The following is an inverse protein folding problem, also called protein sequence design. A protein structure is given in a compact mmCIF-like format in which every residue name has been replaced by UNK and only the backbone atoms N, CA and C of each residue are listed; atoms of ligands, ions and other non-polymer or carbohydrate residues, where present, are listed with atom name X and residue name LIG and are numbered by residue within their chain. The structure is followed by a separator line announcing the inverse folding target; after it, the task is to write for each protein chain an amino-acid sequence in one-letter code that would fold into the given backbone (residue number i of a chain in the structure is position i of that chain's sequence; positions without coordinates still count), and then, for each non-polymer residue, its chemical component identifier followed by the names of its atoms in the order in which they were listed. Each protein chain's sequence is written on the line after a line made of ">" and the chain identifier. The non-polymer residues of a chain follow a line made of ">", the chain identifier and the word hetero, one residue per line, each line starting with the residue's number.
data_IF_661376870542
#
_entry.id   IF_661376870542
#
_cell.length_a   1.000
_cell.length_b   1.000
_cell.length_c   1.000
_cell.angle_alpha   90.00
_cell.angle_beta   90.00
_cell.angle_gamma   90.00
#
_symmetry.space_group_name_H-M   'P 1'
#
loop_
_entity.id
_entity.type
_entity.pdbx_description
1 polymer ?
#
# COMPACT_ATOMS: atom_id res chain seq x y z
N UNK A 1 15.41 25.10 -18.61
CA UNK A 1 13.97 25.34 -17.96
C UNK A 1 13.41 24.44 -18.50
N UNK A 2 12.91 23.65 -17.69
CA UNK A 2 11.38 23.23 -17.87
C UNK A 2 10.93 21.93 -18.38
N UNK A 3 10.28 20.83 -17.73
CA UNK A 3 9.33 19.91 -17.63
C UNK A 3 9.92 18.55 -17.44
N UNK A 4 9.78 18.10 -16.39
CA UNK A 4 9.23 17.20 -15.91
C UNK A 4 8.10 17.55 -14.36
N UNK A 5 7.70 17.96 -14.31
CA UNK A 5 6.38 17.94 -13.72
C UNK A 5 5.07 17.54 -13.74
N UNK A 6 5.36 15.73 -14.06
CA UNK A 6 4.58 15.23 -14.27
C UNK A 6 4.74 13.99 -13.49
N UNK A 7 4.62 13.87 -11.90
CA UNK A 7 3.69 13.15 -11.24
C UNK A 7 3.22 13.36 -9.92
N UNK A 8 2.12 14.26 -9.86
CA UNK A 8 1.73 14.97 -8.54
C UNK A 8 1.35 12.95 -7.56
N UNK A 9 2.79 13.62 -5.96
CA UNK A 9 2.25 12.74 -5.22
C UNK A 9 3.92 13.44 -4.35
N UNK A 10 3.17 14.06 -3.25
CA UNK A 10 4.00 15.04 -2.24
C UNK A 10 5.36 15.47 -2.17
N UNK A 11 6.16 15.90 -1.84
CA UNK A 11 7.54 15.83 -2.38
C UNK A 11 8.62 15.55 -1.22
N UNK A 12 8.15 14.89 0.16
CA UNK A 12 8.80 14.00 0.55
C UNK A 12 7.60 13.12 1.57
N UNK A 13 6.66 13.53 2.51
CA UNK A 13 5.75 12.15 2.60
C UNK A 13 6.13 11.48 4.09
N UNK A 14 5.36 10.82 4.53
CA UNK A 14 6.23 9.87 5.23
C UNK A 14 6.77 8.60 5.22
N UNK A 15 6.25 8.24 3.90
CA UNK A 15 6.63 6.91 3.37
C UNK A 15 8.19 6.88 3.08
N UNK A 16 8.89 7.69 2.44
CA UNK A 16 10.43 7.38 2.55
C UNK A 16 10.99 7.06 3.74
N UNK A 17 10.33 7.49 5.25
CA UNK A 17 10.59 7.26 6.22
C UNK A 17 10.60 5.90 6.69
N UNK A 18 9.47 5.22 6.34
CA UNK A 18 8.90 3.62 6.60
C UNK A 18 10.06 2.96 5.91
N UNK A 19 10.36 3.66 4.12
CA UNK A 19 11.88 2.54 3.45
C UNK A 19 12.75 2.35 4.29
N UNK A 20 13.03 3.89 4.75
CA UNK A 20 14.68 3.65 5.88
C UNK A 20 14.58 2.96 6.75
N UNK A 21 13.49 3.12 7.58
CA UNK A 21 13.42 2.15 8.52
C UNK A 21 13.47 0.41 8.29
N UNK A 22 13.05 0.81 7.09
CA UNK A 22 12.56 -1.06 6.68
C UNK A 22 13.75 -1.39 5.94
N UNK A 23 15.06 -0.34 5.47
CA UNK A 23 16.20 -0.39 4.95
C UNK A 23 17.12 -0.74 6.12
N UNK A 24 17.10 -0.24 7.53
CA UNK A 24 18.14 -0.62 8.71
C UNK A 24 17.17 -1.53 9.24
N UNK A 25 16.45 -2.34 9.07
CA UNK A 25 15.67 -3.53 9.58
C UNK A 25 14.90 -3.12 10.91
N UNK A 26 14.96 -1.39 10.97
CA UNK A 26 13.97 -1.32 12.21
C UNK A 26 12.05 -1.02 11.77
N UNK A 27 11.47 -2.42 11.66
CA UNK A 27 10.48 -2.33 11.73
C UNK A 27 9.54 -1.72 12.90
N UNK A 28 9.53 -2.22 13.84
CA UNK A 28 9.36 -1.06 14.90
C UNK A 28 8.70 0.27 14.68
N UNK A 29 10.14 1.20 14.37
CA UNK A 29 9.63 2.86 13.60
C UNK A 29 8.81 2.52 12.65
N UNK A 30 9.14 1.93 11.69
CA UNK A 30 8.08 2.10 10.24
C UNK A 30 6.76 2.00 10.60
N UNK A 31 6.65 0.83 11.52
CA UNK A 31 5.00 0.60 12.01
C UNK A 31 4.46 1.90 12.00
N UNK A 32 5.42 2.85 13.55
CA UNK A 32 4.58 4.02 13.39
C UNK A 32 4.42 4.79 12.85
N UNK A 33 5.31 4.87 11.72
CA UNK A 33 5.53 5.91 10.53
C UNK A 33 3.95 5.32 9.89
N UNK A 34 3.72 4.09 9.72
CA UNK A 34 2.74 3.77 8.72
C UNK A 34 1.19 4.51 9.27
N UNK A 35 0.94 4.78 10.69
CA UNK A 35 0.15 5.18 10.99
C UNK A 35 -0.11 6.96 10.90
N UNK A 36 0.73 7.10 10.80
CA UNK A 36 1.44 8.54 9.71
C UNK A 36 1.09 8.90 8.64
N UNK A 37 0.95 8.12 7.58
CA UNK A 37 1.23 7.80 6.64
C UNK A 37 0.17 8.62 5.88
N UNK A 38 -0.51 9.50 5.06
CA UNK A 38 -1.99 9.54 4.47
C UNK A 38 -2.53 8.44 3.92
N UNK A 39 -3.58 7.86 4.04
CA UNK A 39 -4.72 7.21 3.61
C UNK A 39 -4.26 6.66 2.22
N UNK A 40 -3.61 7.97 1.11
CA UNK A 40 -3.52 7.67 0.01
C UNK A 40 -1.86 6.98 -0.06
N UNK A 41 -1.08 6.75 0.45
CA UNK A 41 0.44 6.27 0.83
C UNK A 41 -0.19 5.03 1.89
N UNK A 42 -0.93 4.73 2.55
CA UNK A 42 -1.13 3.60 3.25
C UNK A 42 -0.73 2.22 3.37
N UNK A 43 -1.49 2.31 2.13
CA UNK A 43 -1.00 0.79 1.03
C UNK A 43 0.72 0.79 0.58
N UNK A 44 1.02 1.92 0.14
CA UNK A 44 2.81 1.20 -0.10
C UNK A 44 3.37 1.15 1.10
N UNK A 45 3.07 2.04 2.29
CA UNK A 45 3.87 1.67 3.49
C UNK A 45 3.61 0.40 4.20
N UNK A 46 2.59 0.12 4.37
CA UNK A 46 2.57 -1.22 4.49
C UNK A 46 3.14 -2.42 3.45
N UNK A 47 2.81 -2.22 2.25
CA UNK A 47 3.47 -3.05 0.97
C UNK A 47 5.33 -2.93 1.86
N UNK A 48 5.36 -1.84 1.95
CA UNK A 48 7.02 -1.48 2.49
C UNK A 48 7.99 -2.58 3.57
N UNK A 49 6.96 -2.36 4.67
CA UNK A 49 6.65 -3.08 5.76
C UNK A 49 6.85 -4.66 5.77
N UNK A 50 6.31 -5.00 4.78
CA UNK A 50 5.82 -6.63 4.35
C UNK A 50 4.53 -6.67 4.84
N UNK A 51 3.54 -5.68 5.23
CA UNK A 51 2.46 -6.07 6.08
C UNK A 51 0.99 -6.08 4.77
N UNK A 52 1.14 -7.10 4.32
CA UNK A 52 -0.09 -7.37 2.98
C UNK A 52 -1.20 -7.57 3.95
N UNK A 53 -1.71 -7.57 4.62
CA UNK A 53 -3.07 -7.64 5.57
C UNK A 53 -3.51 -6.25 5.54
N UNK A 54 -2.64 -5.41 6.51
CA UNK A 54 -3.02 -3.84 6.21
C UNK A 54 -3.19 -3.29 4.99
N UNK A 55 -2.23 -3.72 4.53
CA UNK A 55 -1.90 -3.03 2.86
C UNK A 55 -3.29 -3.13 1.75
N UNK A 56 -3.98 -4.56 2.54
CA UNK A 56 -5.16 -4.94 2.06
C UNK A 56 -6.34 -4.41 2.42
N UNK A 57 -6.49 -4.23 3.60
CA UNK A 57 -7.32 -3.29 4.43
C UNK A 57 -7.59 -2.01 3.90
N UNK A 58 -6.36 -1.40 3.84
CA UNK A 58 -6.31 0.46 3.22
C UNK A 58 -6.52 -0.18 1.82
N UNK A 59 -6.35 -1.01 1.11
CA UNK A 59 -6.53 -1.15 -0.56
C UNK A 59 -7.79 -1.17 -0.89
N UNK A 60 -8.71 -1.86 0.31
CA UNK A 60 -10.43 -2.51 -0.26
C UNK A 60 -10.86 -1.21 0.78
N UNK A 61 -10.44 -0.36 1.69
CA UNK A 61 -11.19 0.77 2.44
C UNK A 61 -10.99 1.92 1.05
N UNK A 62 -9.77 1.93 0.48
CA UNK A 62 -9.95 2.86 -0.89
C UNK A 62 -10.74 3.15 -1.85
N UNK A 63 -11.32 1.66 -2.11
CA UNK A 63 -12.21 1.02 -2.90
C UNK A 63 -11.17 1.22 -4.38
N UNK A 64 -9.97 1.21 -4.18
CA UNK A 64 -8.99 1.72 -5.32
C UNK A 64 -8.62 0.60 -6.50
N UNK A 65 -9.12 0.36 -7.24
CA UNK A 65 -8.80 -1.05 -8.30
C UNK A 65 -7.01 -1.46 -8.35
N UNK A 66 -6.09 0.01 -8.68
CA UNK A 66 -5.24 -0.42 -9.06
C UNK A 66 -4.28 -0.47 -8.03
N UNK A 67 -4.61 -0.18 -6.32
CA UNK A 67 -3.96 -0.50 -5.09
C UNK A 67 -4.47 -1.85 -4.57
N UNK A 68 -5.65 -2.38 -5.00
CA UNK A 68 -6.04 -3.76 -4.83
C UNK A 68 -4.80 -5.13 -5.57
N UNK A 69 -4.94 -4.61 -6.98
CA UNK A 69 -4.17 -4.87 -7.99
C UNK A 69 -2.94 -5.40 -7.19
N UNK A 70 -1.85 -3.62 -7.15
CA UNK A 70 -0.43 -4.13 -6.51
C UNK A 70 -0.64 -4.97 -5.65
N UNK A 71 -1.53 -5.00 -4.49
CA UNK A 71 -1.78 -6.21 -3.41
C UNK A 71 -1.32 -7.37 -3.44
N UNK A 72 -2.64 -7.90 -4.75
CA UNK A 72 -2.47 -8.96 -5.38
C UNK A 72 -1.64 -9.55 -5.99
N UNK A 73 -0.79 -8.71 -6.85
CA UNK A 73 0.60 -8.77 -7.65
C UNK A 73 1.98 -9.13 -6.26
N UNK A 74 1.74 -8.96 -5.05
CA UNK A 74 2.47 -9.03 -3.83
C UNK A 74 2.22 -10.22 -3.32
N UNK A 75 1.06 -10.98 -3.06
CA UNK A 75 0.60 -11.39 -2.31
C UNK A 75 0.65 -13.45 -2.90
N UNK A 76 1.48 -14.15 -1.94
CA UNK A 76 1.17 -15.38 -2.51
C UNK A 76 0.05 -16.38 -2.75
N UNK A 77 -0.34 -17.37 -3.60
CA UNK A 77 -1.39 -17.79 -3.90
C UNK A 77 -1.80 -18.82 -3.30
N UNK A 78 -0.67 -19.58 -2.45
CA UNK A 78 -0.45 -20.86 -1.73
C UNK A 78 -0.62 -19.98 -0.13
N UNK A 79 -0.12 -18.65 0.21
CA UNK A 79 -0.29 -18.33 1.59
C UNK A 79 -1.30 -17.60 1.82
N UNK A 80 -1.37 -16.65 1.01
CA UNK A 80 -2.43 -15.44 0.98
C UNK A 80 -3.66 -15.71 0.63
N UNK A 81 -4.04 -17.35 0.18
CA UNK A 81 -5.49 -17.11 -0.43
C UNK A 81 -6.87 -16.38 0.15
N UNK A 82 -6.85 -16.16 1.64
CA UNK A 82 -7.67 -15.76 1.83
C UNK A 82 -7.58 -14.08 1.71
N UNK A 83 -6.53 -13.52 1.72
CA UNK A 83 -6.27 -12.40 1.03
C UNK A 83 -6.87 -12.02 -0.02
N UNK A 84 -6.13 -12.97 -1.16
CA UNK A 84 -6.59 -12.73 -2.48
C UNK A 84 -8.14 -13.12 -3.01
N UNK A 85 -8.64 -13.84 -2.00
CA UNK A 85 -10.05 -13.85 -2.46
C UNK A 85 -10.53 -12.57 -2.08
N UNK A 86 -10.73 -11.89 -0.40
CA UNK A 86 -10.97 -10.82 0.08
C UNK A 86 -10.65 -9.61 -0.93
N UNK A 87 -9.93 -9.20 -1.72
CA UNK A 87 -9.04 -8.22 -2.67
C UNK A 87 -9.56 -8.48 -3.89
N UNK A 88 -10.14 -9.86 -4.55
CA UNK A 88 -10.74 -10.04 -6.02
C UNK A 88 -11.84 -9.66 -5.79
N UNK A 89 -12.64 -9.81 -4.41
CA UNK A 89 -14.08 -9.30 -3.97
C UNK A 89 -14.25 -7.93 -3.76
N UNK A 90 -13.28 -7.09 -3.25
CA UNK A 90 -13.39 -5.87 -3.26
C UNK A 90 -12.95 -5.16 -4.71
N UNK A 91 -12.48 -5.86 -5.71
CA UNK A 91 -11.81 -5.08 -6.55
C UNK A 91 -13.45 -5.16 -7.61
N UNK A 92 -13.86 -6.52 -7.68
CA UNK A 92 -15.32 -6.46 -8.19
C UNK A 92 -16.40 -5.35 -7.43
N UNK A 93 -16.23 -5.06 -6.38
CA UNK A 93 -17.70 -4.32 -6.24
C UNK A 93 -17.28 -2.83 -6.15
N UNK A 94 -15.56 -2.06 -6.08
CA UNK A 94 -14.84 -0.66 -6.57
C UNK A 94 -14.88 -0.52 -8.41
N UNK A 95 -14.95 -1.53 -8.91
CA UNK A 95 -15.70 -1.22 -10.18
C UNK A 95 -16.65 -1.25 -10.73
N UNK A 96 -18.03 -1.65 -10.26
CA UNK A 96 -19.43 -1.61 -10.45
C UNK A 96 -19.96 0.14 -10.25
N UNK A 97 -18.81 0.95 -10.01
CA UNK A 97 -19.42 2.44 -9.73
C UNK A 97 -19.03 3.27 -9.98
#
# INVERSE_FOLDING_TARGET
>A
MEKFAKSKKSPIGYLPFVEVCVKQHNKYEAKKYVSKVTPEQKVKAHLAIGDLEGAAEAAIERRSEGEISTVLSRCSPTTDRALLERLNRARSTAAKK
#
